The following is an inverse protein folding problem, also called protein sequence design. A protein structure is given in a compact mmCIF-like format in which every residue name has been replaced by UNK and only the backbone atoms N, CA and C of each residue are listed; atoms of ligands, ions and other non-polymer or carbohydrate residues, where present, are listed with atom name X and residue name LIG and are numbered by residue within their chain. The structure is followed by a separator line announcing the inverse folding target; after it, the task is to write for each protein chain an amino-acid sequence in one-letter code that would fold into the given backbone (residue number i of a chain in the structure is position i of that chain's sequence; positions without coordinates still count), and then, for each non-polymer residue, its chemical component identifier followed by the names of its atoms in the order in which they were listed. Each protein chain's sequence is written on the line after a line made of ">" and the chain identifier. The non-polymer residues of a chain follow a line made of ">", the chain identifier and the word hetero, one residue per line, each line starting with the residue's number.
data_IF_211730191003
#
_entry.id   IF_211730191003
#
_cell.length_a   1.000
_cell.length_b   1.000
_cell.length_c   1.000
_cell.angle_alpha   90.00
_cell.angle_beta   90.00
_cell.angle_gamma   90.00
#
_symmetry.space_group_name_H-M   'P 1'
#
loop_
_entity.id
_entity.type
_entity.pdbx_description
1 polymer ?
#
# COMPACT_ATOMS: atom_id res chain seq x y z
N UNK A 1 24.72 30.10 -4.17
CA UNK A 1 24.02 29.40 -4.27
C UNK A 1 23.21 28.96 -3.18
N UNK A 2 22.34 29.05 -2.66
CA UNK A 2 21.86 28.14 -1.35
C UNK A 2 21.70 27.02 -1.93
N UNK A 3 22.45 26.22 -0.92
CA UNK A 3 22.19 24.98 -0.72
C UNK A 3 20.78 24.50 -0.73
N UNK A 4 20.22 23.82 -1.99
CA UNK A 4 18.87 23.28 -1.73
C UNK A 4 19.24 21.89 -0.74
N UNK A 5 18.37 22.28 0.52
CA UNK A 5 18.43 21.38 0.97
C UNK A 5 17.69 19.94 0.19
N UNK A 6 18.56 18.55 -0.04
CA UNK A 6 18.41 17.69 -0.74
C UNK A 6 17.13 17.18 0.42
N UNK A 7 16.14 16.55 0.04
CA UNK A 7 15.43 16.05 0.87
C UNK A 7 15.90 14.45 0.79
N UNK A 8 16.50 14.50 2.51
CA UNK A 8 16.82 13.26 2.97
C UNK A 8 16.25 12.27 3.31
N UNK A 9 16.30 11.11 3.87
CA UNK A 9 15.66 10.07 4.66
C UNK A 9 15.01 10.77 6.10
N UNK A 10 16.15 11.46 6.44
CA UNK A 10 16.55 11.65 8.02
C UNK A 10 15.03 13.15 8.08
N UNK A 11 15.38 14.03 7.50
CA UNK A 11 13.97 14.77 7.11
C UNK A 11 13.05 13.97 7.56
N UNK A 12 12.61 13.43 6.39
CA UNK A 12 11.15 12.81 5.90
C UNK A 12 10.74 12.17 7.32
N UNK A 13 11.95 11.36 7.92
CA UNK A 13 11.32 10.26 9.49
C UNK A 13 11.11 11.58 10.85
N UNK A 14 12.25 12.56 10.62
CA UNK A 14 11.81 13.15 11.19
C UNK A 14 10.71 13.78 11.80
N UNK A 15 10.41 14.64 10.43
CA UNK A 15 8.77 14.98 10.40
C UNK A 15 7.87 14.29 10.52
N UNK A 16 7.71 12.58 10.14
CA UNK A 16 6.85 12.05 10.48
C UNK A 16 7.02 12.01 12.41
N UNK A 17 7.90 11.60 12.68
CA UNK A 17 8.02 10.99 14.36
C UNK A 17 7.96 12.99 15.00
N UNK A 18 7.85 13.87 14.13
CA UNK A 18 6.85 15.07 15.17
C UNK A 18 5.58 15.06 15.25
N UNK A 19 4.83 14.63 14.44
CA UNK A 19 3.78 14.47 13.95
C UNK A 19 2.80 13.38 14.38
N UNK A 20 2.87 12.05 14.10
CA UNK A 20 2.66 11.01 14.35
C UNK A 20 3.66 9.79 15.21
N UNK A 21 4.63 10.09 15.71
CA UNK A 21 5.28 9.42 16.93
C UNK A 21 5.06 8.03 17.54
N UNK A 22 3.47 7.90 17.91
CA UNK A 22 2.58 7.00 18.70
C UNK A 22 2.26 5.99 17.76
N UNK A 23 2.50 6.32 16.44
CA UNK A 23 1.43 5.71 14.95
C UNK A 23 2.76 5.14 14.12
N UNK A 24 3.89 5.48 14.34
CA UNK A 24 5.14 4.48 13.34
C UNK A 24 5.44 3.14 14.23
N UNK A 25 4.94 2.13 13.61
CA UNK A 25 5.21 0.77 13.78
C UNK A 25 6.57 0.22 13.70
N UNK A 26 6.92 0.89 12.77
CA UNK A 26 8.26 0.66 12.32
C UNK A 26 8.87 1.33 11.16
N UNK A 27 10.34 1.64 10.93
CA UNK A 27 11.38 2.50 9.91
C UNK A 27 12.48 1.38 9.56
N UNK A 28 12.25 1.43 8.08
CA UNK A 28 13.15 0.59 7.40
C UNK A 28 14.06 1.56 6.34
N UNK A 29 15.38 1.30 5.71
CA UNK A 29 15.83 1.96 4.92
C UNK A 29 16.77 0.88 4.16
N UNK A 30 15.92 -0.19 3.75
CA UNK A 30 16.75 -1.12 3.30
C UNK A 30 16.00 -1.05 1.73
N UNK A 31 17.35 -1.39 0.92
CA UNK A 31 16.91 -1.45 -0.66
C UNK A 31 16.66 0.22 -1.00
N UNK A 32 17.25 0.90 -1.09
CA UNK A 32 17.58 1.86 -1.48
C UNK A 32 16.14 3.12 -1.41
N UNK A 33 15.29 2.42 -0.51
CA UNK A 33 13.92 3.52 -0.22
C UNK A 33 13.57 3.33 0.98
N UNK A 34 13.35 4.47 1.94
CA UNK A 34 12.48 4.86 3.06
C UNK A 34 11.62 4.06 3.04
N UNK A 35 11.22 2.86 4.01
CA UNK A 35 9.90 2.06 4.24
C UNK A 35 9.15 2.92 5.49
N UNK A 36 8.07 3.06 5.82
CA UNK A 36 7.53 3.46 7.14
C UNK A 36 6.44 2.41 7.17
N UNK A 37 6.33 1.83 7.98
CA UNK A 37 4.92 1.03 8.59
C UNK A 37 3.95 1.67 9.58
N UNK A 38 3.01 2.01 9.30
CA UNK A 38 2.07 3.24 10.37
C UNK A 38 0.92 2.25 10.89
N UNK A 39 0.34 2.66 11.82
CA UNK A 39 -1.20 2.27 12.44
C UNK A 39 -1.71 2.39 11.73
N UNK A 40 -2.92 1.46 11.21
CA UNK A 40 -3.98 1.96 10.28
C UNK A 40 -5.09 2.63 10.25
N UNK A 41 -5.43 3.17 11.55
CA UNK A 41 -6.13 4.22 11.68
C UNK A 41 -6.18 5.64 11.29
N UNK A 42 -4.99 6.11 11.49
CA UNK A 42 -4.10 6.99 11.01
C UNK A 42 -3.35 7.27 9.66
N UNK A 43 -3.53 6.33 8.71
CA UNK A 43 -2.84 6.30 7.39
C UNK A 43 -3.43 7.42 6.70
N UNK A 44 -4.60 7.78 6.49
CA UNK A 44 -5.05 8.53 6.02
C UNK A 44 -4.54 9.55 6.26
N UNK A 45 -4.44 10.29 7.40
CA UNK A 45 -3.83 12.06 7.75
C UNK A 45 -2.28 11.52 7.54
N UNK A 46 -1.86 10.68 7.85
CA UNK A 46 0.09 10.46 7.21
C UNK A 46 0.46 10.38 5.50
N UNK A 47 -0.24 9.74 4.69
CA UNK A 47 -0.59 9.90 3.57
C UNK A 47 -0.95 11.75 3.26
N UNK A 48 -2.11 12.10 3.96
CA UNK A 48 -2.24 14.11 3.71
C UNK A 48 -1.07 14.69 3.92
N UNK A 49 -0.77 14.26 5.10
CA UNK A 49 0.70 15.80 5.60
C UNK A 49 1.72 15.04 4.85
N UNK A 50 2.28 13.76 4.15
CA UNK A 50 3.47 13.72 3.50
C UNK A 50 2.69 14.47 1.40
N UNK A 51 1.85 14.81 1.75
CA UNK A 51 1.54 15.31 0.26
C UNK A 51 1.53 16.90 0.49
N UNK A 52 0.78 17.53 1.30
CA UNK A 52 0.58 18.47 1.71
C UNK A 52 1.45 19.13 2.60
N UNK A 53 2.62 18.87 2.76
CA UNK A 53 3.73 19.69 4.00
C UNK A 53 4.44 19.92 2.59
N UNK A 54 4.77 21.01 2.71
CA UNK A 54 5.24 22.26 1.42
C UNK A 54 7.01 21.69 1.31
N UNK A 55 7.66 21.03 2.59
CA UNK A 55 8.75 20.66 2.67
C UNK A 55 9.25 19.05 2.47
N UNK A 56 7.79 18.43 1.96
CA UNK A 56 7.93 17.04 1.78
C UNK A 56 7.23 16.89 0.38
N UNK A 57 6.18 17.74 0.08
CA UNK A 57 5.61 17.98 -1.18
C UNK A 57 5.39 16.20 -2.32
N UNK A 58 4.71 15.27 -1.57
CA UNK A 58 4.83 14.05 -1.56
C UNK A 58 3.25 13.95 -2.83
N UNK A 59 3.51 14.62 -3.78
CA UNK A 59 2.31 14.88 -4.80
C UNK A 59 1.54 14.03 -5.49
N UNK A 60 2.63 13.13 -5.60
CA UNK A 60 2.34 11.76 -6.73
C UNK A 60 2.54 10.77 -6.65
N UNK A 61 1.33 9.62 -6.53
CA UNK A 61 1.01 8.21 -6.12
C UNK A 61 1.41 7.29 -7.30
N UNK A 62 2.81 6.93 -6.73
CA UNK A 62 3.77 5.60 -7.92
C UNK A 62 2.54 4.63 -8.03
N UNK A 63 1.99 4.09 -6.74
CA UNK A 63 1.56 2.54 -6.66
C UNK A 63 0.65 2.50 -5.57
N UNK A 64 -0.47 1.93 -5.63
CA UNK A 64 -1.00 1.08 -4.28
C UNK A 64 -1.10 -0.14 -4.28
N UNK A 65 -0.59 -0.82 -3.72
CA UNK A 65 -1.42 -2.51 -3.93
C UNK A 65 -1.58 -3.33 -2.58
N UNK A 66 -2.48 -4.02 -2.20
CA UNK A 66 -2.59 -5.37 -1.49
C UNK A 66 -1.15 -5.87 -1.39
N UNK A 67 -1.12 -6.79 0.16
CA UNK A 67 0.25 -7.66 0.37
C UNK A 67 -1.15 -8.54 1.69
N UNK A 68 -0.54 -9.78 1.39
CA UNK A 68 -1.03 -10.82 2.39
C UNK A 68 -0.04 -11.57 3.67
N UNK A 69 -0.01 -11.54 4.73
CA UNK A 69 1.22 -12.31 5.12
C UNK A 69 0.47 -13.15 6.53
N UNK A 70 0.41 -14.60 6.20
CA UNK A 70 -0.90 -15.35 7.00
C UNK A 70 -0.49 -15.13 8.49
N UNK A 71 0.87 -15.73 8.48
CA UNK A 71 1.53 -15.91 10.02
C UNK A 71 1.73 -14.40 10.90
N UNK A 72 1.11 -13.66 10.35
CA UNK A 72 1.31 -12.11 11.30
C UNK A 72 -0.07 -11.88 11.45
N UNK A 73 0.14 -10.83 13.25
CA UNK A 73 -1.25 -10.76 13.61
C UNK A 73 -2.28 -9.79 13.11
N UNK A 74 -1.65 -9.13 12.17
CA UNK A 74 -2.32 -8.32 10.64
C UNK A 74 -1.54 -8.63 9.73
N UNK A 75 -3.13 -9.63 9.15
CA UNK A 75 -2.20 -10.37 7.83
C UNK A 75 -2.74 -9.84 6.59
N UNK A 76 -3.35 -8.49 6.65
CA UNK A 76 -3.48 -8.17 5.42
C UNK A 76 -2.92 -6.76 5.05
N UNK A 77 -2.42 -6.80 4.32
CA UNK A 77 -1.77 -4.79 4.03
C UNK A 77 -2.12 -4.19 2.66
N UNK A 78 -1.92 -2.87 2.95
CA UNK A 78 -1.39 -2.32 2.09
C UNK A 78 -0.04 -1.42 2.37
N UNK A 79 0.52 -1.44 0.81
CA UNK A 79 1.89 -0.76 0.54
C UNK A 79 1.46 0.54 -0.72
N UNK A 80 2.11 1.63 0.26
CA UNK A 80 1.78 2.74 -1.14
C UNK A 80 3.30 3.29 -1.29
N UNK A 81 3.57 3.86 -2.41
CA UNK A 81 4.74 4.53 -2.80
C UNK A 81 4.12 5.64 -3.39
N UNK A 82 4.93 6.69 -2.29
CA UNK A 82 4.62 8.37 -2.93
C UNK A 82 5.67 8.74 -3.63
N UNK A 83 6.06 9.81 -4.15
CA UNK A 83 6.98 10.26 -4.77
C UNK A 83 7.16 11.90 -4.56
N UNK A 84 7.79 12.67 -4.47
CA UNK A 84 7.95 13.59 -4.72
C UNK A 84 8.99 14.14 -6.28
N UNK A 85 8.05 14.61 -6.74
CA UNK A 85 9.04 14.42 -8.42
C UNK A 85 9.87 15.37 -8.48
N UNK A 86 9.74 16.91 -7.99
CA UNK A 86 10.74 17.48 -7.67
C UNK A 86 12.53 17.39 -7.49
N UNK A 87 11.84 16.48 -5.94
CA UNK A 87 13.15 16.04 -5.34
C UNK A 87 13.65 14.63 -5.94
N UNK A 88 12.82 13.97 -6.86
CA UNK A 88 13.15 12.31 -7.21
C UNK A 88 13.70 11.78 -5.72
N UNK A 89 12.57 11.78 -5.19
CA UNK A 89 12.96 11.00 -3.54
C UNK A 89 11.28 10.06 -3.92
N UNK A 90 11.40 8.89 -3.36
CA UNK A 90 10.41 7.94 -2.92
C UNK A 90 10.39 7.91 -1.81
N UNK A 91 8.86 7.58 -1.14
CA UNK A 91 8.69 6.52 0.11
C UNK A 91 7.98 5.62 0.21
N UNK A 92 7.93 4.84 0.85
CA UNK A 92 6.97 3.53 0.92
C UNK A 92 6.40 3.51 2.18
N UNK A 93 5.40 3.54 2.20
CA UNK A 93 4.34 3.49 3.01
C UNK A 93 3.52 2.20 3.17
N UNK A 94 3.69 1.70 4.86
CA UNK A 94 2.84 0.32 5.21
C UNK A 94 1.68 0.36 5.57
N UNK A 95 1.07 -0.06 5.81
CA UNK A 95 -0.10 -0.70 6.92
C UNK A 95 -0.76 -2.05 7.06
N UNK A 96 -0.96 -2.24 7.88
CA UNK A 96 -1.79 -3.51 8.51
C UNK A 96 -2.81 -3.79 9.04
N UNK A 97 -4.04 -4.82 8.48
CA UNK A 97 -5.31 -4.71 9.17
C UNK A 97 -5.47 -6.28 9.34
N UNK A 98 -6.63 -6.43 10.84
CA UNK A 98 -7.01 -7.85 10.59
C UNK A 98 -7.90 -8.50 9.77
N UNK A 99 -7.96 -9.88 9.75
CA UNK A 99 -8.94 -10.15 8.81
C UNK A 99 -9.75 -10.31 8.87
N UNK A 100 -10.61 -9.98 10.45
CA UNK A 100 -12.04 -10.03 11.03
C UNK A 100 -12.62 -8.78 10.29
N UNK A 101 -11.78 -7.53 10.35
CA UNK A 101 -12.10 -6.11 9.85
C UNK A 101 -11.01 -5.51 8.92
N UNK A 102 -11.11 -5.74 7.80
CA UNK A 102 -10.09 -5.36 6.51
C UNK A 102 -10.22 -4.24 5.87
N UNK A 103 -10.45 -3.64 7.03
CA UNK A 103 -11.17 -1.75 6.43
C UNK A 103 -10.02 -0.73 6.51
N UNK A 104 -9.84 0.30 5.43
CA UNK A 104 -9.08 1.16 5.46
C UNK A 104 -9.86 2.18 4.75
N UNK A 105 -9.28 3.71 5.57
CA UNK A 105 -9.85 4.85 4.92
C UNK A 105 -9.43 4.96 3.35
N UNK A 106 -9.85 5.31 2.76
CA UNK A 106 -9.73 5.79 1.11
C UNK A 106 -8.45 7.11 1.19
N UNK A 107 -8.09 7.10 -0.06
CA UNK A 107 -6.99 8.03 -0.35
C UNK A 107 -7.70 8.69 -1.56
N UNK A 108 -8.78 8.31 -2.30
CA UNK A 108 -9.05 9.22 -3.34
C UNK A 108 -9.14 10.16 -3.69
N UNK A 109 -10.07 10.90 -2.85
CA UNK A 109 -9.90 12.19 -2.37
C UNK A 109 -8.38 12.80 -2.43
N UNK A 110 -7.43 12.39 -1.56
CA UNK A 110 -6.21 12.68 -2.09
C UNK A 110 -5.62 12.22 -3.06
N UNK A 111 -5.82 11.66 -4.32
CA UNK A 111 -5.17 10.90 -5.25
C UNK A 111 -6.13 10.00 -6.11
N UNK A 112 -6.74 10.92 -7.38
CA UNK A 112 -7.72 10.25 -7.94
C UNK A 112 -7.10 8.92 -8.88
N UNK A 113 -5.79 8.67 -8.94
CA UNK A 113 -5.50 7.41 -9.10
C UNK A 113 -5.43 6.18 -8.39
N UNK A 114 -5.66 6.73 -6.82
CA UNK A 114 -6.09 5.52 -6.01
C UNK A 114 -7.45 4.54 -6.58
N UNK A 115 -8.38 5.36 -7.08
CA UNK A 115 -9.70 4.84 -7.28
C UNK A 115 -9.37 3.61 -7.58
N UNK A 116 -8.47 3.37 -9.01
CA UNK A 116 -8.60 1.86 -9.73
C UNK A 116 -7.69 0.80 -8.80
N UNK A 117 -6.29 1.73 -8.16
CA UNK A 117 -5.60 0.91 -7.60
C UNK A 117 -6.48 0.11 -6.22
N UNK A 118 -7.60 0.93 -5.15
CA UNK A 118 -7.92 0.97 -4.42
C UNK A 118 -9.25 -0.59 -5.39
N UNK A 119 -9.45 -0.21 -5.87
CA UNK A 119 -10.52 -1.20 -6.29
C UNK A 119 -10.03 -2.43 -6.81
N UNK A 120 -8.98 -2.90 -7.47
CA UNK A 120 -7.91 -3.81 -7.83
C UNK A 120 -7.51 -4.69 -5.96
N UNK A 121 -7.18 -3.53 -4.89
CA UNK A 121 -6.65 -4.18 -4.33
C UNK A 121 -7.68 -5.03 -3.52
N UNK A 122 -9.04 -4.44 -2.98
CA UNK A 122 -10.41 -4.72 -2.82
C UNK A 122 -10.71 -6.36 -3.85
N UNK A 123 -10.39 -6.16 -5.15
CA UNK A 123 -10.82 -7.22 -5.47
C UNK A 123 -9.82 -8.55 -5.57
N UNK A 124 -8.41 -8.33 -5.27
CA UNK A 124 -7.99 -9.69 -5.30
C UNK A 124 -7.31 -9.40 -3.54
N UNK A 125 -7.62 -9.02 -2.78
CA UNK A 125 -7.43 -9.66 -1.29
C UNK A 125 -8.65 -9.12 -0.38
N UNK A 126 -10.21 -8.52 -0.69
CA UNK A 126 -10.85 -7.89 0.40
C UNK A 126 -10.73 -7.19 0.88
N UNK A 127 -9.73 -5.77 0.99
CA UNK A 127 -9.42 -4.64 1.69
C UNK A 127 -10.70 -3.70 1.50
N UNK A 128 -11.36 -3.11 2.12
CA UNK A 128 -12.45 -2.68 2.19
C UNK A 128 -12.07 -1.08 2.65
N UNK A 129 -12.36 -0.20 1.28
CA UNK A 129 -11.44 1.29 1.54
C UNK A 129 -13.09 2.09 2.17
N UNK A 130 -13.30 2.65 3.06
CA UNK A 130 -14.22 3.69 3.56
C UNK A 130 -14.40 4.89 2.97
N UNK A 131 -15.03 5.15 2.12
CA UNK A 131 -15.64 6.54 2.12
C UNK A 131 -14.82 6.59 0.26
N UNK A 132 -14.82 4.97 -0.23
CA UNK A 132 -14.40 4.72 -1.99
C UNK A 132 -15.70 5.45 -2.57
N UNK A 133 -15.96 5.84 -3.88
CA UNK A 133 -17.08 6.27 -4.29
C UNK A 133 -17.51 5.19 -5.32
N UNK A 134 -16.92 4.26 -5.33
CA UNK A 134 -17.25 3.20 -6.12
C UNK A 134 -16.36 1.79 -5.80
N UNK A 135 -16.52 1.11 -4.43
CA UNK A 135 -15.92 0.34 -4.60
C UNK A 135 -16.39 -1.20 -5.01
N UNK A 136 -16.02 -1.53 -6.01
CA UNK A 136 -16.79 -2.51 -7.15
C UNK A 136 -15.48 -3.43 -7.32
N UNK A 137 -16.01 -4.87 -7.77
CA UNK A 137 -14.50 -5.53 -8.40
C UNK A 137 -14.00 -4.53 -9.77
N UNK A 138 -13.06 -5.38 -10.40
CA UNK A 138 -12.45 -4.51 -11.35
C UNK A 138 -11.71 -5.25 -12.47
N UNK A 139 -11.54 -6.57 -12.10
CA UNK A 139 -10.70 -7.85 -12.87
C UNK A 139 -11.58 -9.02 -12.79
N UNK A 140 -11.90 -9.38 -11.73
CA UNK A 140 -12.54 -10.53 -11.31
C UNK A 140 -14.12 -10.63 -11.51
N UNK A 141 -14.84 -11.49 -11.88
CA UNK A 141 -16.39 -11.35 -11.90
C UNK A 141 -16.81 -11.12 -10.29
N UNK A 142 -17.78 -10.35 -10.96
CA UNK A 142 -18.64 -10.02 -9.23
C UNK A 142 -19.33 -11.23 -8.00
N UNK A 143 -19.27 -12.48 -9.26
CA UNK A 143 -20.20 -13.15 -8.19
C UNK A 143 -18.85 -14.19 -7.59
N UNK A 144 -17.58 -13.41 -7.50
CA UNK A 144 -16.16 -14.39 -7.44
C UNK A 144 -16.77 -14.56 -5.42
N UNK A 145 -16.69 -15.31 -5.34
CA UNK A 145 -17.19 -15.33 -3.73
C UNK A 145 -15.27 -15.51 -2.73
N UNK A 146 -14.58 -15.35 -3.01
CA UNK A 146 -12.90 -15.60 -2.82
C UNK A 146 -12.28 -14.28 -3.26
N UNK A 147 -11.26 -14.20 -2.58
CA UNK A 147 -10.01 -13.24 -2.67
C UNK A 147 -8.79 -13.79 -3.26
N UNK A 148 -8.57 -13.92 -4.78
CA UNK A 148 -7.55 -14.93 -5.34
C UNK A 148 -6.19 -14.53 -5.05
N UNK A 149 -5.75 -13.86 -4.24
CA UNK A 149 -4.39 -13.21 -4.36
C UNK A 149 -4.22 -13.40 -2.56
N UNK A 150 -5.04 -14.03 -1.61
CA UNK A 150 -4.85 -14.60 -0.47
C UNK A 150 -4.13 -16.06 -0.56
N UNK A 151 -2.90 -15.94 0.41
CA UNK A 151 -1.90 -17.35 0.44
C UNK A 151 -2.65 -18.30 0.32
N UNK A 152 -3.82 -18.15 1.18
CA UNK A 152 -4.69 -19.63 1.61
C UNK A 152 -5.34 -20.39 0.01
N UNK A 153 -5.12 -19.33 -1.08
CA UNK A 153 -5.84 -19.84 -2.46
C UNK A 153 -4.04 -20.28 -2.88
N UNK A 154 -4.34 -21.56 -3.51
CA UNK A 154 -3.18 -21.61 -4.25
C UNK A 154 -3.02 -21.27 -5.45
N UNK A 155 -1.72 -20.53 -6.45
CA UNK A 155 -2.07 -20.29 -7.64
C UNK A 155 -2.53 -21.39 -8.90
N UNK A 156 -1.90 -22.90 -8.35
CA UNK A 156 -1.92 -24.13 -9.60
C UNK A 156 -2.42 -24.88 -8.90
N UNK A 157 -4.01 -25.41 -9.21
CA UNK A 157 -4.31 -26.55 -8.54
C UNK A 157 -3.88 -27.73 -8.70
N UNK A 158 -3.62 -28.43 -7.86
CA UNK A 158 -3.07 -29.43 -7.49
C UNK A 158 -3.41 -30.22 -8.16
N UNK A 159 -4.54 -30.60 -8.22
CA UNK A 159 -5.77 -31.54 -8.37
C UNK A 159 -5.35 -31.90 -10.52
N UNK A 160 -4.32 -30.84 -10.97
CA UNK A 160 -4.63 -30.85 -12.65
C UNK A 160 -3.75 -32.32 -12.96
N UNK A 161 -4.38 -32.93 -13.73
CA UNK A 161 -3.53 -33.64 -14.14
C UNK A 161 -3.07 -33.76 -15.70
N UNK A 162 -3.81 -32.50 -16.44
CA UNK A 162 -3.42 -32.26 -17.77
C UNK A 162 -2.17 -31.06 -17.90
N UNK A 163 -1.74 -31.17 -16.47
CA UNK A 163 -0.11 -30.09 -16.73
C UNK A 163 1.06 -30.51 -17.09
N UNK A 164 1.39 -29.99 -18.04
CA UNK A 164 2.67 -30.88 -18.77
C UNK A 164 3.73 -29.71 -18.64
N UNK A 165 4.79 -29.70 -17.88
CA UNK A 165 5.86 -28.63 -17.60
C UNK A 165 6.56 -28.43 -18.71
N UNK A 166 7.03 -29.74 -19.21
CA UNK A 166 8.37 -29.91 -20.56
C UNK A 166 8.27 -28.72 -21.29
N UNK A 167 6.95 -27.95 -21.74
CA UNK A 167 7.23 -26.56 -22.25
C UNK A 167 7.18 -25.72 -21.92
N UNK A 168 7.33 -25.62 -20.45
CA UNK A 168 7.86 -23.99 -19.46
C UNK A 168 9.14 -24.22 -18.90
N UNK A 169 10.36 -25.10 -19.16
CA UNK A 169 11.10 -25.12 -18.62
C UNK A 169 11.33 -25.20 -16.98
N UNK A 170 10.29 -25.61 -16.05
CA UNK A 170 10.54 -26.22 -15.21
C UNK A 170 10.60 -27.64 -14.14
#
# INVERSE_FOLDING_TARGET
>A
MPNAFLMDNTLIIGKLYQQFSNDILNVDVSSDMLSVTIAHPVIHEVIRFLKENPELDFGFLTTLCGIHYPDRGLPLGVVYHLHNLRENVRVRIKTFVPLTDPSLPTITDLFSAANWMERETYDFYGIIFQGHPDLTRILNVEYLDFFPLRKEYPLEDPTREDKDDRYFGR
#
